data_IF_839728938562
#
_entry.id   IF_839728938562
#
_cell.length_a   1.000
_cell.length_b   1.000
_cell.length_c   1.000
_cell.angle_alpha   90.00
_cell.angle_beta   90.00
_cell.angle_gamma   90.00
#
_symmetry.space_group_name_H-M   'P 1'
#
loop_
_entity.id
_entity.type
_entity.pdbx_description
1 polymer ?
#
# COMPACT_ATOMS: atom_id res chain seq x y z
N UNK A 1 -8.47 -18.58 6.36
CA UNK A 1 -7.37 -17.82 5.85
C UNK A 1 -6.81 -18.19 4.46
N UNK A 2 -6.61 -19.66 4.61
CA UNK A 2 -5.52 -20.52 3.18
C UNK A 2 -6.86 -20.38 2.35
N UNK A 3 -7.89 -20.11 2.40
CA UNK A 3 -9.00 -20.07 1.39
C UNK A 3 -9.20 -18.64 0.30
N UNK A 4 -8.70 -17.89 1.00
CA UNK A 4 -8.42 -16.37 0.36
C UNK A 4 -7.51 -15.98 -0.34
N UNK A 5 -6.18 -16.62 0.54
CA UNK A 5 -4.76 -16.45 -0.23
C UNK A 5 -5.19 -17.37 -1.47
N UNK A 6 -5.43 -18.36 -1.74
CA UNK A 6 -5.75 -19.24 -3.01
C UNK A 6 -6.51 -18.71 -3.75
N UNK A 7 -7.75 -17.87 -3.67
CA UNK A 7 -8.32 -16.90 -4.87
C UNK A 7 -7.24 -15.67 -4.90
N UNK A 8 -6.79 -15.15 -4.09
CA UNK A 8 -5.65 -14.39 -4.52
C UNK A 8 -4.78 -14.35 -5.32
N UNK A 9 -3.81 -15.43 -5.11
CA UNK A 9 -3.05 -16.07 -6.16
C UNK A 9 -3.56 -16.46 -7.62
N UNK A 10 -4.55 -16.54 -7.89
CA UNK A 10 -5.22 -17.35 -9.10
C UNK A 10 -5.97 -15.58 -9.49
N UNK A 11 -6.33 -15.14 -9.13
CA UNK A 11 -6.75 -13.65 -9.83
C UNK A 11 -5.35 -13.00 -10.18
N UNK A 12 -3.85 -13.08 -9.56
CA UNK A 12 -2.74 -12.19 -10.20
C UNK A 12 -2.24 -13.25 -11.14
N UNK A 13 -2.45 -14.61 -11.24
CA UNK A 13 -1.87 -15.06 -12.18
C UNK A 13 -2.56 -15.43 -13.74
N UNK A 14 -4.16 -15.21 -13.60
CA UNK A 14 -4.73 -15.05 -14.65
C UNK A 14 -4.97 -13.20 -15.71
N UNK A 15 -4.55 -12.36 -14.33
CA UNK A 15 -4.18 -10.94 -15.06
C UNK A 15 -2.91 -11.05 -16.03
N UNK A 16 -1.61 -11.90 -15.40
CA UNK A 16 -0.38 -11.77 -16.14
C UNK A 16 -0.75 -12.21 -17.41
N UNK A 17 -1.11 -13.37 -17.90
CA UNK A 17 -1.33 -14.44 -18.87
C UNK A 17 -2.24 -13.33 -20.03
N UNK A 18 -3.26 -12.74 -19.28
CA UNK A 18 -4.43 -12.00 -20.20
C UNK A 18 -3.49 -10.54 -20.79
N UNK A 19 -2.24 -9.92 -20.39
CA UNK A 19 -1.52 -8.77 -19.99
C UNK A 19 -0.75 -8.92 -21.39
N UNK A 20 -0.15 -10.66 -21.35
CA UNK A 20 1.11 -10.79 -22.25
C UNK A 20 0.16 -10.82 -23.70
N UNK A 21 -0.71 -11.29 -23.80
CA UNK A 21 -1.45 -11.35 -24.98
C UNK A 21 -2.15 -9.77 -25.42
N UNK A 22 -2.27 -9.21 -24.75
CA UNK A 22 -2.67 -7.52 -25.20
C UNK A 22 -1.43 -6.66 -25.97
N UNK A 23 0.14 -6.90 -24.92
CA UNK A 23 0.50 -6.13 -25.28
C UNK A 23 1.25 -6.67 -26.58
N UNK A 24 1.24 -8.11 -26.57
CA UNK A 24 1.69 -8.48 -28.24
C UNK A 24 1.00 -8.28 -29.35
N UNK A 25 0.06 -8.19 -29.29
CA UNK A 25 -0.79 -7.99 -30.01
C UNK A 25 -1.25 -6.29 -30.40
N UNK A 26 -0.48 -5.32 -29.82
CA UNK A 26 -0.19 -4.29 -29.69
C UNK A 26 1.48 -3.77 -30.61
N UNK A 27 2.35 -4.54 -30.36
CA UNK A 27 3.44 -4.89 -30.67
C UNK A 27 3.50 -5.27 -32.08
N UNK A 28 2.48 -6.07 -32.47
CA UNK A 28 2.73 -6.40 -34.03
C UNK A 28 2.38 -5.74 -35.46
N UNK A 29 2.18 -4.52 -34.95
CA UNK A 29 1.76 -3.28 -36.00
C UNK A 29 2.81 -2.48 -36.51
N UNK A 30 4.01 -2.39 -35.84
CA UNK A 30 4.88 -1.15 -36.31
C UNK A 30 6.52 -1.64 -36.32
N UNK A 31 6.28 -2.71 -37.02
CA UNK A 31 7.05 -2.93 -38.33
C UNK A 31 7.13 -1.96 -39.58
N UNK A 32 7.78 -0.95 -39.58
CA UNK A 32 8.48 -0.42 -40.84
C UNK A 32 9.28 1.41 -40.08
N UNK A 33 10.02 1.50 -39.77
CA UNK A 33 10.86 2.53 -40.46
C UNK A 33 12.34 2.56 -39.72
N UNK A 34 13.73 2.60 -40.64
CA UNK A 34 14.50 3.14 -40.74
C UNK A 34 15.91 3.33 -39.56
N UNK A 35 16.77 2.73 -39.49
CA UNK A 35 18.20 2.88 -39.34
C UNK A 35 18.50 4.69 -39.10
N UNK A 36 19.21 5.06 -37.97
CA UNK A 36 19.76 6.08 -37.39
C UNK A 36 19.89 6.01 -36.13
N UNK A 37 21.39 5.83 -35.47
CA UNK A 37 22.14 6.49 -34.49
C UNK A 37 21.35 5.50 -32.86
N UNK A 38 22.86 5.17 -32.51
CA UNK A 38 22.99 4.59 -31.42
C UNK A 38 23.45 4.81 -30.17
N UNK A 39 22.04 5.13 -29.74
CA UNK A 39 21.56 5.37 -28.63
C UNK A 39 20.57 4.30 -28.42
N UNK A 40 20.33 3.32 -27.37
CA UNK A 40 19.74 2.71 -27.00
C UNK A 40 18.20 3.60 -26.34
N UNK A 41 17.79 3.65 -27.57
CA UNK A 41 16.53 4.50 -27.33
C UNK A 41 15.12 3.58 -26.74
N UNK A 42 15.21 3.13 -25.65
CA UNK A 42 14.14 2.54 -25.05
C UNK A 42 12.67 3.73 -25.10
N UNK A 43 12.07 3.30 -25.90
CA UNK A 43 10.85 3.67 -26.43
C UNK A 43 10.09 3.17 -25.10
N UNK A 44 9.34 3.69 -24.11
CA UNK A 44 8.57 3.19 -23.30
C UNK A 44 7.17 2.98 -23.66
N UNK A 45 6.59 3.26 -24.69
CA UNK A 45 5.18 3.07 -25.30
C UNK A 45 4.44 2.01 -25.46
N UNK A 46 4.16 1.61 -24.78
CA UNK A 46 3.43 0.43 -24.82
C UNK A 46 3.68 -0.75 -24.12
N UNK A 47 4.85 -0.55 -23.61
CA UNK A 47 5.68 -1.25 -22.60
C UNK A 47 5.17 -1.66 -21.07
N UNK A 48 5.47 -2.67 -20.57
CA UNK A 48 4.53 -3.42 -19.48
C UNK A 48 5.77 -2.85 -18.58
N UNK A 49 5.87 -2.48 -17.03
CA UNK A 49 7.22 -3.24 -16.58
C UNK A 49 6.34 -3.78 -15.12
N UNK A 50 6.82 -5.40 -14.86
CA UNK A 50 6.77 -5.50 -13.54
C UNK A 50 7.34 -5.73 -12.33
N UNK A 51 7.15 -5.20 -11.26
CA UNK A 51 7.43 -4.85 -10.17
C UNK A 51 7.44 -5.41 -8.80
N UNK A 52 8.27 -5.90 -8.37
CA UNK A 52 8.78 -6.39 -6.86
C UNK A 52 9.39 -5.47 -5.88
N UNK A 53 8.59 -5.09 -4.88
CA UNK A 53 9.18 -4.13 -3.53
C UNK A 53 9.48 -4.59 -2.43
N UNK A 54 10.16 -4.22 -1.53
CA UNK A 54 10.17 -4.74 -0.25
C UNK A 54 10.65 -3.67 0.76
N UNK A 55 9.40 -3.18 1.66
CA UNK A 55 10.25 -2.05 2.15
C UNK A 55 9.90 -2.14 3.91
N UNK A 56 10.00 -0.59 4.42
CA UNK A 56 9.41 -0.35 5.96
C UNK A 56 8.01 0.88 5.91
N UNK A 57 7.39 0.33 6.64
CA UNK A 57 6.34 1.50 6.60
C UNK A 57 6.24 2.42 8.24
N UNK A 58 6.50 3.53 7.78
CA UNK A 58 5.95 4.56 8.78
C UNK A 58 4.66 4.86 9.33
N UNK A 59 4.28 4.48 10.44
CA UNK A 59 2.88 4.89 10.84
C UNK A 59 2.66 6.09 11.56
N UNK A 60 1.71 6.76 10.84
CA UNK A 60 1.31 8.19 11.77
C UNK A 60 -0.52 8.05 12.06
N UNK A 61 -0.66 7.28 13.15
CA UNK A 61 -1.63 6.70 13.15
C UNK A 61 -2.28 7.55 14.71
N UNK A 62 -2.83 8.90 14.25
CA UNK A 62 -3.41 9.98 15.23
C UNK A 62 -5.03 9.19 15.49
N UNK A 63 -5.54 9.02 16.58
CA UNK A 63 -6.90 8.87 16.92
C UNK A 63 -7.29 9.89 17.32
N UNK A 64 -8.54 10.58 16.49
CA UNK A 64 -9.13 10.90 17.07
C UNK A 64 -9.96 10.73 18.87
N UNK A 65 -10.15 11.14 19.79
CA UNK A 65 -10.31 10.97 21.04
C UNK A 65 -11.59 10.25 20.79
N UNK A 66 -11.75 9.11 22.09
CA UNK A 66 -13.29 8.96 22.52
C UNK A 66 -13.69 9.25 23.39
N UNK A 67 -14.94 10.07 23.50
CA UNK A 67 -15.83 10.26 24.60
C UNK A 67 -16.11 8.85 25.72
N UNK A 68 -15.31 9.64 27.10
CA UNK A 68 -15.41 8.92 28.18
C UNK A 68 -16.84 8.79 29.17
N UNK A 69 -17.20 7.81 29.99
CA UNK A 69 -18.27 7.94 30.56
C UNK A 69 -17.84 9.20 31.93
N UNK A 70 -16.98 8.98 32.00
CA UNK A 70 -16.54 10.63 32.88
C UNK A 70 -16.18 11.52 32.40
N UNK A 71 -15.45 11.53 31.08
CA UNK A 71 -15.28 13.07 30.38
C UNK A 71 -16.12 13.45 29.04
N UNK A 72 -17.14 14.34 29.09
CA UNK A 72 -17.59 14.86 27.72
C UNK A 72 -16.54 15.00 26.64
N UNK A 73 -15.68 15.06 27.11
CA UNK A 73 -13.92 16.02 26.63
C UNK A 73 -13.45 14.52 25.58
N UNK A 74 -13.58 14.44 24.46
CA UNK A 74 -12.61 13.34 23.95
C UNK A 74 -11.10 12.73 24.27
N UNK A 75 -11.09 11.80 24.92
CA UNK A 75 -9.81 11.67 25.49
C UNK A 75 -8.92 10.98 24.28
N UNK A 76 -7.93 12.12 24.23
CA UNK A 76 -6.74 11.29 22.94
C UNK A 76 -6.23 10.00 23.34
N UNK A 77 -6.12 9.04 23.18
CA UNK A 77 -5.86 8.01 23.45
C UNK A 77 -4.26 7.38 22.84
N UNK A 78 -3.46 8.64 22.14
CA UNK A 78 -2.10 8.40 21.54
C UNK A 78 -2.66 7.34 20.18
N UNK A 79 -0.75 6.93 19.39
CA UNK A 79 -0.75 5.75 18.32
C UNK A 79 -1.69 4.86 18.27
N UNK A 80 -2.19 4.64 17.91
CA UNK A 80 -2.97 2.96 17.75
C UNK A 80 -1.59 2.07 17.35
N UNK A 81 -1.26 2.79 16.22
CA UNK A 81 -0.27 1.84 15.48
C UNK A 81 1.47 2.06 15.96
N UNK A 82 2.28 1.25 15.39
CA UNK A 82 3.61 1.18 15.61
C UNK A 82 4.21 1.34 13.86
N UNK A 83 5.07 1.58 13.68
CA UNK A 83 6.00 0.85 12.09
C UNK A 83 5.84 -0.30 12.25
N UNK A 84 6.16 -0.86 10.68
CA UNK A 84 6.20 -1.95 10.60
C UNK A 84 6.69 -2.16 8.84
N UNK A 85 6.86 -3.26 8.18
CA UNK A 85 7.46 -3.51 7.14
C UNK A 85 6.51 -4.77 6.15
N UNK A 86 6.67 -4.64 4.67
CA UNK A 86 5.84 -5.16 4.19
C UNK A 86 6.54 -5.17 2.43
N UNK A 87 5.69 -5.49 1.77
CA UNK A 87 6.21 -5.29 0.26
C UNK A 87 4.72 -5.46 -0.73
N UNK A 88 5.17 -5.44 -2.06
CA UNK A 88 3.85 -5.18 -2.92
C UNK A 88 4.49 -5.97 -4.40
N UNK A 89 3.50 -6.05 -5.36
CA UNK A 89 3.81 -6.43 -6.73
C UNK A 89 3.15 -5.56 -7.76
N UNK A 90 3.58 -4.87 -8.99
CA UNK A 90 3.34 -4.19 -9.29
C UNK A 90 3.19 -4.11 -10.85
N UNK A 91 2.47 -3.82 -11.68
CA UNK A 91 2.63 -4.06 -13.07
C UNK A 91 1.97 -2.12 -13.65
N UNK A 92 3.26 -1.53 -14.12
CA UNK A 92 2.91 -0.23 -15.41
C UNK A 92 2.91 -0.44 -16.22
N UNK A 93 2.09 0.37 -16.57
CA UNK A 93 1.57 0.08 -18.27
C UNK A 93 1.68 1.68 -18.50
N UNK A 94 2.97 1.61 -19.47
CA UNK A 94 3.25 3.01 -20.32
C UNK A 94 2.35 3.33 -21.60
N UNK A 95 1.58 4.68 -21.31
CA UNK A 95 0.92 5.32 -22.56
C UNK A 95 1.67 6.02 -23.53
N UNK A 96 3.42 6.40 -23.53
CA UNK A 96 3.83 7.12 -23.66
C UNK A 96 5.20 6.99 -22.71
N UNK A 97 6.05 7.93 -23.23
CA UNK A 97 7.55 7.88 -22.88
C UNK A 97 6.99 8.65 -21.09
N UNK A 98 6.31 9.59 -21.19
CA UNK A 98 6.01 10.38 -20.14
C UNK A 98 5.07 10.07 -19.14
N UNK A 99 4.26 9.46 -19.37
CA UNK A 99 2.82 8.56 -19.02
C UNK A 99 2.70 7.23 -18.38
N UNK A 100 2.31 6.96 -17.50
CA UNK A 100 1.85 5.70 -17.28
C UNK A 100 0.96 5.10 -16.41
N UNK A 101 0.21 3.95 -15.86
CA UNK A 101 -0.61 4.05 -15.21
C UNK A 101 -0.11 2.41 -14.51
N UNK A 102 0.38 2.84 -12.92
CA UNK A 102 0.85 1.56 -12.22
C UNK A 102 -0.46 0.71 -11.44
N UNK A 103 -1.00 -0.32 -11.20
CA UNK A 103 -1.57 -1.27 -10.64
C UNK A 103 -0.70 -1.30 -9.80
N UNK A 104 -0.62 -1.69 -8.06
CA UNK A 104 -0.16 -2.35 -7.76
C UNK A 104 -1.17 -3.58 -6.06
N UNK A 105 -0.83 -4.69 -5.55
CA UNK A 105 -1.17 -5.22 -4.62
C UNK A 105 -0.17 -5.65 -3.85
N UNK A 106 -0.30 -4.83 -2.54
CA UNK A 106 0.82 -4.85 -1.25
C UNK A 106 0.15 -5.79 -0.20
N UNK A 107 1.44 -5.68 0.41
CA UNK A 107 0.91 -6.75 2.11
C UNK A 107 2.08 -5.89 3.06
N UNK A 108 1.39 -5.83 4.29
CA UNK A 108 1.95 -4.87 5.14
C UNK A 108 2.17 -5.70 6.53
N UNK A 109 2.26 -5.59 7.21
CA UNK A 109 2.68 -5.85 9.01
C UNK A 109 2.63 -4.40 9.53
N UNK A 110 1.89 -4.30 10.39
CA UNK A 110 2.09 -3.20 11.42
C UNK A 110 1.91 -4.05 13.11
N UNK A 111 2.02 -3.30 13.59
CA UNK A 111 2.14 -3.53 15.18
C UNK A 111 1.46 -2.68 15.77
N UNK A 112 0.29 -3.08 16.72
CA UNK A 112 -0.46 -2.60 17.78
C UNK A 112 0.17 -1.97 18.71
N UNK A 113 -0.47 -0.92 19.26
CA UNK A 113 0.74 -0.07 20.15
C UNK A 113 -0.24 -0.15 21.62
N UNK A 114 0.20 -0.95 22.25
CA UNK A 114 -0.06 -1.81 23.65
C UNK A 114 -0.87 -0.79 24.64
N UNK A 115 0.34 0.00 24.83
CA UNK A 115 -0.32 1.24 25.79
C UNK A 115 -1.18 2.11 25.67
N UNK A 116 -1.20 2.32 24.21
CA UNK A 116 -2.83 3.11 23.92
C UNK A 116 -3.79 2.36 23.95
N UNK A 117 -3.99 1.00 24.06
CA UNK A 117 -5.17 0.00 24.05
C UNK A 117 -5.46 -0.37 25.53
N UNK A 118 -4.32 -0.09 26.35
CA UNK A 118 -4.67 -0.45 27.90
C UNK A 118 -5.10 1.00 28.46
N UNK A 119 -4.53 2.01 27.97
CA UNK A 119 -4.96 3.03 28.00
C UNK A 119 -6.28 3.72 28.02
N UNK A 120 -7.07 2.75 26.85
CA UNK A 120 -8.35 2.59 26.38
C UNK A 120 -9.31 2.27 27.52
N UNK A 121 -8.71 0.67 28.08
CA UNK A 121 -9.45 0.16 28.61
C UNK A 121 -9.68 0.33 30.29
N UNK A 122 -8.74 0.97 30.31
CA UNK A 122 -8.33 1.72 31.85
C UNK A 122 -9.57 2.93 31.93
N UNK A 123 -9.61 3.91 30.61
CA UNK A 123 -10.81 5.43 30.81
C UNK A 123 -12.16 4.39 30.88
N UNK A 124 -12.22 3.04 30.47
CA UNK A 124 -13.96 2.59 30.35
C UNK A 124 -13.70 2.12 31.50
N UNK A 125 -12.69 1.61 32.84
CA UNK A 125 -13.01 1.52 34.25
C UNK A 125 -12.62 -0.30 33.85
N UNK A 126 -11.90 -0.84 32.78
CA UNK A 126 -11.88 -2.10 32.50
C UNK A 126 -10.12 -2.35 32.88
N UNK A 127 -9.39 -2.80 34.23
CA UNK A 127 -8.30 -2.72 34.33
C UNK A 127 -7.59 -4.05 33.73
N UNK A 128 -8.26 -5.27 34.18
CA UNK A 128 -8.12 -6.72 34.03
C UNK A 128 -8.11 -7.12 32.31
N UNK A 129 -8.05 -6.29 31.20
CA UNK A 129 -7.94 -6.73 30.12
C UNK A 129 -6.72 -7.88 30.05
N UNK A 130 -6.78 -8.61 29.41
CA UNK A 130 -5.69 -9.76 28.55
C UNK A 130 -5.08 -9.25 26.91
N UNK A 131 -5.09 -7.97 26.91
CA UNK A 131 -4.41 -7.51 25.69
C UNK A 131 -2.82 -7.83 24.98
N UNK A 132 -2.96 -9.02 24.38
CA UNK A 132 -1.68 -9.49 23.95
C UNK A 132 -0.52 -8.17 23.72
N UNK A 133 0.15 -8.24 24.41
CA UNK A 133 1.46 -7.22 23.37
C UNK A 133 2.00 -7.35 22.06
N UNK A 134 1.86 -6.19 21.23
CA UNK A 134 2.29 -5.96 19.91
C UNK A 134 1.28 -6.98 18.83
N UNK A 135 0.40 -7.18 19.19
CA UNK A 135 -0.50 -7.76 18.37
C UNK A 135 -0.32 -7.54 17.05
N UNK A 136 -0.45 -7.87 15.87
CA UNK A 136 -0.29 -7.86 14.52
C UNK A 136 -1.33 -6.89 13.69
N UNK A 137 -1.31 -5.97 12.89
CA UNK A 137 -2.07 -5.61 12.43
C UNK A 137 -1.73 -5.64 10.43
N UNK A 138 -2.61 -6.42 9.86
CA UNK A 138 -2.44 -6.62 8.57
C UNK A 138 -3.06 -5.42 7.94
N UNK A 139 -1.90 -5.11 6.25
CA UNK A 139 -3.10 -3.68 5.52
C UNK A 139 -1.94 -4.74 4.14
N UNK A 140 -3.19 -4.78 3.65
CA UNK A 140 -3.25 -5.14 1.71
C UNK A 140 -3.93 -4.33 1.36
N UNK A 141 -3.13 -3.07 0.89
CA UNK A 141 -3.56 -2.29 -0.10
C UNK A 141 -3.51 -2.80 -1.83
N UNK A 142 -4.73 -2.54 -2.11
CA UNK A 142 -4.79 -2.55 -3.66
C UNK A 142 -4.94 -1.05 -4.10
N UNK A 143 -3.85 -0.53 -5.12
CA UNK A 143 -3.85 0.61 -5.43
C UNK A 143 -3.93 0.64 -6.92
N UNK A 144 -4.36 2.12 -7.46
CA UNK A 144 -4.34 2.18 -8.86
C UNK A 144 -3.68 3.69 -8.96
N UNK A 145 -2.63 4.19 -9.49
CA UNK A 145 -1.64 5.50 -9.59
C UNK A 145 -1.16 6.13 -11.04
N UNK A 146 -2.20 7.06 -11.46
CA UNK A 146 -1.34 7.61 -12.77
C UNK A 146 0.15 8.25 -11.98
N UNK A 147 1.21 7.68 -13.10
CA UNK A 147 2.38 8.44 -12.88
C UNK A 147 2.46 9.07 -13.87
N UNK A 148 3.79 10.10 -13.58
CA UNK A 148 3.94 10.99 -14.74
C UNK A 148 5.61 10.80 -14.50
N UNK A 149 6.86 10.26 -15.65
CA UNK A 149 7.95 10.60 -15.63
C UNK A 149 8.57 11.40 -16.22
N UNK A 150 9.70 11.93 -15.48
CA UNK A 150 10.02 13.46 -15.65
C UNK A 150 11.41 13.72 -17.03
N UNK A 151 12.11 12.35 -16.67
CA UNK A 151 13.19 12.12 -17.42
C UNK A 151 12.89 10.68 -18.10
N UNK A 152 12.10 10.54 -18.98
CA UNK A 152 11.90 9.07 -19.48
C UNK A 152 12.84 8.17 -20.18
N UNK A 153 13.70 9.69 -20.85
CA UNK A 153 15.29 9.10 -21.58
C UNK A 153 16.46 8.67 -20.57
N UNK A 154 17.26 7.51 -20.38
CA UNK A 154 18.35 7.21 -20.11
C UNK A 154 18.35 6.05 -18.49
N UNK A 155 19.15 6.01 -18.37
CA UNK A 155 19.21 4.82 -17.25
C UNK A 155 18.56 5.33 -15.73
N UNK A 156 18.13 6.35 -15.63
CA UNK A 156 17.92 6.82 -14.26
C UNK A 156 16.77 7.59 -14.79
N UNK A 157 14.99 7.28 -14.07
CA UNK A 157 14.15 7.85 -14.52
C UNK A 157 13.31 7.46 -13.13
N UNK A 158 13.38 9.33 -12.98
CA UNK A 158 12.34 9.54 -11.90
C UNK A 158 11.10 9.74 -11.89
N UNK A 159 9.66 9.59 -11.27
CA UNK A 159 9.01 9.58 -11.64
C UNK A 159 7.75 10.40 -10.42
N UNK A 160 6.68 10.53 -10.46
CA UNK A 160 5.65 11.45 -9.76
C UNK A 160 4.55 10.50 -9.93
N UNK A 161 3.54 10.35 -8.72
CA UNK A 161 2.25 9.47 -8.64
C UNK A 161 0.95 9.99 -7.86
N UNK A 162 0.00 10.23 -8.54
CA UNK A 162 -1.15 10.06 -7.03
C UNK A 162 -2.25 9.09 -7.89
N UNK A 163 -3.20 8.72 -7.37
CA UNK A 163 -4.02 7.77 -7.56
C UNK A 163 -5.02 7.64 -6.22
N UNK A 164 -5.54 6.15 -6.12
CA UNK A 164 -6.59 5.61 -5.37
C UNK A 164 -6.34 4.49 -4.85
N UNK A 165 -6.64 4.26 -3.37
CA UNK A 165 -6.62 3.03 -2.94
C UNK A 165 -7.51 2.63 -2.10
N UNK A 166 -7.57 0.88 -2.45
CA UNK A 166 -8.74 0.33 -1.26
C UNK A 166 -7.89 -0.55 -0.53
N UNK A 167 -7.72 -0.30 0.77
CA UNK A 167 -6.74 -1.25 1.85
C UNK A 167 -7.90 -2.30 2.53
N UNK A 168 -7.48 -3.18 2.53
CA UNK A 168 -8.23 -4.67 3.64
C UNK A 168 -7.13 -4.84 4.80
N UNK A 169 -8.03 -4.65 5.70
CA UNK A 169 -7.30 -4.50 7.56
C UNK A 169 -8.21 -5.81 8.21
N UNK A 170 -6.74 -6.22 8.86
CA UNK A 170 -7.11 -7.21 9.81
C UNK A 170 -6.28 -7.37 11.04
N UNK A 171 -6.67 -7.55 12.22
CA UNK A 171 -6.13 -7.29 13.08
C UNK A 171 -6.04 -8.44 14.20
N UNK A 172 -5.24 -8.81 14.88
CA UNK A 172 -5.41 -9.77 15.98
C UNK A 172 -5.38 -9.56 17.44
N UNK A 173 -5.56 -8.02 17.65
CA UNK A 173 -5.95 -7.70 19.07
C UNK A 173 -6.88 -8.20 19.58
N UNK A 174 -7.12 -8.50 20.80
CA UNK A 174 -7.96 -8.98 21.29
C UNK A 174 -8.99 -7.26 21.76
N UNK A 175 -10.59 -8.13 21.01
CA UNK A 175 -11.62 -6.22 21.75
C UNK A 175 -11.36 -5.52 20.58
N UNK A 176 -10.49 -5.42 19.90
CA UNK A 176 -9.99 -4.22 18.49
C UNK A 176 -10.49 -4.81 16.85
N UNK A 177 -11.26 -4.38 16.26
CA UNK A 177 -11.69 -4.70 14.86
C UNK A 177 -11.53 -3.22 14.39
N UNK A 178 -10.44 -3.50 12.82
CA UNK A 178 -10.36 -2.36 12.13
C UNK A 178 -11.27 -2.28 10.91
N UNK A 179 -12.04 -1.82 10.33
CA UNK A 179 -12.59 -1.53 9.12
C UNK A 179 -12.01 -1.54 8.23
N UNK A 180 -11.85 -1.66 7.04
CA UNK A 180 -11.56 -1.41 5.54
C UNK A 180 -11.35 -0.37 5.33
N UNK A 181 -10.69 0.70 4.30
CA UNK A 181 -10.58 1.75 4.01
C UNK A 181 -9.78 2.26 2.95
N UNK A 182 -10.29 3.02 2.61
CA UNK A 182 -9.66 4.03 1.28
C UNK A 182 -9.34 4.85 0.84
N UNK A 183 -9.01 5.95 0.36
CA UNK A 183 -8.13 6.75 0.18
C UNK A 183 -7.33 7.28 -0.94
N UNK A 184 -6.39 8.32 -0.98
CA UNK A 184 -5.44 9.03 -1.67
C UNK A 184 -4.48 8.15 -1.31
N UNK A 185 -3.82 8.33 -2.44
CA UNK A 185 -2.22 7.79 -2.90
C UNK A 185 -1.55 8.86 -3.29
N UNK A 186 -0.25 8.96 -2.90
CA UNK A 186 0.67 9.85 -3.30
C UNK A 186 2.14 9.05 -3.43
N UNK A 187 2.74 9.35 -4.56
CA UNK A 187 3.63 8.14 -5.13
C UNK A 187 5.17 9.33 -5.76
N UNK A 188 6.31 9.16 -4.83
CA UNK A 188 7.62 9.59 -6.01
C UNK A 188 8.53 8.49 -6.03
N UNK A 189 9.46 7.90 -7.20
CA UNK A 189 10.11 7.02 -6.96
C UNK A 189 11.17 7.20 -8.04
N UNK A 190 12.00 6.56 -7.88
CA UNK A 190 13.07 6.44 -9.67
C UNK A 190 13.06 4.61 -10.09
N UNK A 191 13.72 4.81 -10.98
CA UNK A 191 13.24 3.67 -11.70
C UNK A 191 15.27 3.73 -12.49
N UNK A 192 15.99 2.86 -12.14
CA UNK A 192 17.40 2.55 -12.15
C UNK A 192 17.52 1.27 -13.36
N UNK A 193 17.52 2.07 -14.58
CA UNK A 193 17.54 0.62 -15.81
C UNK A 193 18.95 0.10 -15.69
N UNK A 194 18.62 -1.50 -15.62
CA UNK A 194 20.76 -1.88 -15.71
C UNK A 194 20.32 -2.54 -17.20
N UNK A 195 21.16 -3.07 -18.07
CA UNK A 195 21.16 -3.83 -18.76
C UNK A 195 19.92 -5.14 -18.89
N UNK A 196 19.45 -5.31 -20.26
CA UNK A 196 18.54 -6.81 -20.04
C UNK A 196 17.27 -6.40 -19.60
N UNK A 197 16.56 -5.48 -19.59
CA UNK A 197 15.16 -5.05 -19.25
C UNK A 197 14.75 -5.24 -17.63
N UNK A 198 16.19 -5.34 -16.92
CA UNK A 198 16.12 -5.01 -15.47
C UNK A 198 15.75 -4.05 -14.92
N UNK A 199 15.53 -3.65 -13.76
CA UNK A 199 15.78 -2.59 -13.36
C UNK A 199 15.60 -2.13 -11.47
N UNK A 200 16.70 -1.46 -11.10
CA UNK A 200 16.23 -1.26 -9.61
C UNK A 200 14.87 -0.12 -9.19
N UNK A 201 14.19 0.14 -8.71
CA UNK A 201 13.15 1.04 -8.02
C UNK A 201 13.27 1.11 -6.68
N UNK A 202 13.02 2.72 -6.67
CA UNK A 202 13.20 3.24 -4.95
C UNK A 202 12.18 3.58 -5.14
N UNK A 203 10.94 2.91 -4.11
CA UNK A 203 9.64 4.02 -4.34
C UNK A 203 9.18 4.87 -3.16
N UNK A 204 8.54 5.71 -2.67
CA UNK A 204 7.66 6.31 -1.82
C UNK A 204 6.79 6.81 -1.79
N UNK A 205 5.58 6.29 -1.24
CA UNK A 205 4.17 6.55 -1.38
C UNK A 205 3.74 6.93 0.59
N UNK A 206 3.13 7.85 -0.06
CA UNK A 206 1.88 8.00 1.38
C UNK A 206 0.60 7.91 0.74
N UNK A 207 0.12 6.87 1.91
CA UNK A 207 -1.32 6.34 1.88
C UNK A 207 -2.05 7.55 3.06
N UNK A 208 -3.84 7.99 2.34
CA UNK A 208 -4.05 8.88 2.71
C UNK A 208 -5.63 8.05 3.77
N UNK A 209 -5.52 7.65 4.64
CA UNK A 209 -6.44 6.48 4.88
C UNK A 209 -7.12 6.62 6.27
N UNK A 210 -8.50 6.32 6.30
CA UNK A 210 -8.99 7.14 7.52
C UNK A 210 -10.05 5.53 8.12
N UNK A 211 -9.85 4.43 8.61
CA UNK A 211 -10.31 3.78 9.16
C UNK A 211 -11.17 3.75 10.17
N UNK A 212 -12.42 3.17 10.38
CA UNK A 212 -12.72 3.03 11.44
C UNK A 212 -12.34 1.87 12.24
N UNK A 213 -12.43 2.68 13.94
CA UNK A 213 -11.91 1.46 14.80
C UNK A 213 -12.91 0.79 15.55
N UNK A 214 -13.36 -0.50 15.43
CA UNK A 214 -14.64 -0.85 16.66
C UNK A 214 -13.91 -1.05 18.34
N UNK A 215 -14.51 -0.64 18.96
CA UNK A 215 -13.86 -1.08 20.41
C UNK A 215 -14.95 -2.24 21.06
N UNK A 216 -14.91 -3.24 20.99
CA UNK A 216 -15.86 -4.58 21.64
C UNK A 216 -16.10 -4.42 23.20
N UNK A 217 -16.96 -4.95 23.43
CA UNK A 217 -17.77 -4.93 25.05
C UNK A 217 -16.56 -5.02 25.67
N UNK A 218 -15.84 -6.31 25.97
CA UNK A 218 -14.56 -6.49 26.21
C UNK A 218 -13.28 -5.50 26.56
N UNK A 219 -13.11 -4.49 25.62
CA UNK A 219 -12.52 -3.35 26.27
C UNK A 219 -13.46 -1.92 26.38
N UNK A 220 -14.57 -1.68 26.52
CA UNK A 220 -15.22 -0.28 26.96
C UNK A 220 -15.84 -0.87 27.40
N UNK A 221 -16.35 -1.70 28.21
CA UNK A 221 -17.96 -2.28 29.18
C UNK A 221 -19.18 -2.81 28.12
N UNK A 222 -20.42 -2.35 28.55
CA UNK A 222 -21.39 -3.08 27.62
C UNK A 222 -21.57 -2.99 26.40
N UNK A 223 -20.93 -1.49 25.65
CA UNK A 223 -21.22 -1.00 24.22
C UNK A 223 -20.07 -1.38 23.39
N UNK A 224 -20.27 -1.38 21.90
CA UNK A 224 -19.33 -1.47 20.95
C UNK A 224 -19.28 -0.36 20.78
N UNK A 225 -18.01 0.35 21.29
CA UNK A 225 -17.70 1.70 20.39
C UNK A 225 -17.03 2.15 18.96
N UNK A 226 -17.19 3.28 18.14
CA UNK A 226 -16.51 2.93 17.15
C UNK A 226 -15.91 4.64 17.37
N UNK A 227 -14.47 4.62 16.82
CA UNK A 227 -13.25 5.96 16.48
C UNK A 227 -13.36 5.95 15.17
N UNK A 228 -12.94 6.79 14.59
CA UNK A 228 -12.11 7.34 13.41
C UNK A 228 -11.02 7.30 13.76
N UNK A 229 -9.94 6.55 12.95
CA UNK A 229 -8.07 7.03 13.17
C UNK A 229 -7.86 7.94 11.96
N UNK A 230 -7.33 8.48 11.63
CA UNK A 230 -6.31 8.94 10.60
C UNK A 230 -5.02 8.01 10.90
N UNK A 231 -4.96 7.19 9.90
CA UNK A 231 -3.90 5.61 9.28
C UNK A 231 -3.17 6.41 8.07
N UNK A 232 -2.66 7.20 7.92
CA UNK A 232 -1.33 7.60 6.84
C UNK A 232 -0.77 7.28 6.61
N UNK A 233 0.07 5.99 6.63
CA UNK A 233 1.21 5.22 6.46
C UNK A 233 2.18 5.49 5.25
N UNK A 234 3.23 6.11 5.38
CA UNK A 234 4.48 5.92 4.62
C UNK A 234 5.45 5.11 4.01
N UNK A 235 5.15 4.67 2.83
CA UNK A 235 6.12 3.34 2.54
C UNK A 235 7.36 3.78 2.08
N UNK A 236 8.47 3.48 2.75
CA UNK A 236 9.60 3.84 1.56
C UNK A 236 9.99 2.07 1.13
N UNK A 237 10.13 2.06 -0.04
CA UNK A 237 10.52 0.61 -0.34
C UNK A 237 11.45 0.43 -1.71
N UNK A 238 11.94 -0.48 -1.74
CA UNK A 238 13.42 -0.92 -2.80
C UNK A 238 13.08 -2.50 -3.30
N UNK A 239 12.93 -2.41 -4.82
CA UNK A 239 12.45 -3.21 -5.54
C UNK A 239 13.20 -3.49 -6.79
N UNK A 240 13.04 -4.88 -7.41
CA UNK A 240 13.19 -5.05 -9.23
C UNK A 240 12.26 -4.97 -9.76
N UNK A 241 12.23 -4.69 -10.88
CA UNK A 241 11.54 -4.94 -12.08
C UNK A 241 11.84 -4.94 -13.32
N UNK A 242 11.27 -5.49 -13.95
CA UNK A 242 11.56 -6.34 -15.29
C UNK A 242 10.77 -6.02 -16.73
N UNK A 243 11.05 -5.27 -17.48
CA UNK A 243 10.31 -4.65 -19.02
C UNK A 243 10.22 -5.48 -19.81
N UNK A 244 8.69 -5.51 -20.28
CA UNK A 244 8.19 -6.61 -21.50
C UNK A 244 7.54 -6.00 -22.74
#
# INVERSE_FOLDING_TARGET
MLRIVKKLGIILFVSTISINSFAKSMYDDVDSASDYDSTPYYENEGSLVFKMRLGGVVSSAKQKGLPTPTSPQPVSVGEVAKNGYGGDASTTIFFNNYLATELSLGFNVLRTKYTSLAAVAHNYGVDNVKLGKNKPIYMIPATITGQFHIAPYGGIRPYIGIGYHGSYMLTQATGLKIRNGHGAVGQIGVDFYAKDDTLINIDVRQFFLNPKLEYKPNLVGNKTMTSKVKLNPLIVSIGIGFTF
#
